data_IF_690962778476
#
_entry.id   IF_690962778476
#
_cell.length_a   1.000
_cell.length_b   1.000
_cell.length_c   1.000
_cell.angle_alpha   90.00
_cell.angle_beta   90.00
_cell.angle_gamma   90.00
#
_symmetry.space_group_name_H-M   'P 1'
#
loop_
_entity.id
_entity.type
_entity.pdbx_description
1 polymer ?
#
# COMPACT_ATOMS: atom_id res chain seq x y z
N UNK A 1 -15.66 5.28 2.12
CA UNK A 1 -14.64 4.93 1.25
C UNK A 1 -14.71 3.52 1.34
N UNK A 2 -14.60 2.72 0.14
CA UNK A 2 -14.47 1.54 0.37
C UNK A 2 -13.17 1.05 0.60
N UNK A 3 -12.60 -0.50 0.77
CA UNK A 3 -11.50 -0.61 0.76
C UNK A 3 -10.59 -0.87 -0.22
N UNK A 4 -11.45 -1.05 -1.75
CA UNK A 4 -11.15 -0.90 -3.36
C UNK A 4 -10.51 0.16 -3.21
N UNK A 5 -11.60 1.17 -3.05
CA UNK A 5 -11.20 2.14 -3.23
C UNK A 5 -9.58 2.89 -2.51
N UNK A 6 -9.81 2.77 -1.45
CA UNK A 6 -8.15 2.94 -0.63
C UNK A 6 -6.84 2.03 -1.65
N UNK A 7 -7.20 0.88 -1.89
CA UNK A 7 -6.46 -0.03 -2.66
C UNK A 7 -6.03 0.74 -4.01
N UNK A 8 -7.21 1.04 -4.44
CA UNK A 8 -6.71 1.92 -6.03
C UNK A 8 -6.04 3.48 -5.67
N UNK A 9 -6.41 4.31 -4.72
CA UNK A 9 -5.68 4.93 -4.67
C UNK A 9 -4.50 4.75 -3.72
N UNK A 10 -4.04 4.16 -2.88
CA UNK A 10 -2.35 3.94 -2.71
C UNK A 10 -1.81 3.33 -3.91
N UNK A 11 -2.06 2.55 -4.32
CA UNK A 11 -1.76 2.00 -5.71
C UNK A 11 -1.22 3.18 -7.12
N UNK A 12 -2.27 4.50 -6.90
CA UNK A 12 -1.92 5.36 -7.52
C UNK A 12 -0.57 6.18 -7.22
N UNK A 13 -0.51 6.70 -5.96
CA UNK A 13 0.16 6.54 -5.21
C UNK A 13 1.45 6.37 -4.95
N UNK A 14 1.64 4.86 -5.07
CA UNK A 14 3.19 3.76 -5.22
C UNK A 14 3.68 4.46 -6.39
N UNK A 15 2.51 4.27 -7.54
CA UNK A 15 3.23 4.75 -9.01
C UNK A 15 3.43 6.62 -9.37
N UNK A 16 2.75 6.99 -8.32
CA UNK A 16 3.53 8.65 -8.61
C UNK A 16 4.45 8.25 -8.23
N UNK A 17 5.50 8.11 -7.09
CA UNK A 17 6.53 8.03 -6.34
C UNK A 17 7.64 6.79 -7.01
N UNK A 18 6.94 6.80 -8.18
CA UNK A 18 7.99 5.79 -9.24
C UNK A 18 8.13 3.82 -8.93
N UNK A 19 7.22 3.99 -8.26
CA UNK A 19 7.44 2.16 -7.70
C UNK A 19 7.28 1.45 -9.04
N UNK A 20 8.05 0.52 -8.74
CA UNK A 20 8.43 -0.23 -10.00
C UNK A 20 7.22 -1.50 -9.93
N UNK A 21 7.15 -1.77 -9.03
CA UNK A 21 5.84 -2.72 -8.21
C UNK A 21 5.52 -2.35 -7.12
N UNK A 22 4.33 -3.38 -6.96
CA UNK A 22 3.00 -2.96 -6.18
C UNK A 22 2.31 -3.46 -6.23
N UNK A 23 2.41 -4.57 -4.87
CA UNK A 23 1.49 -5.85 -4.49
C UNK A 23 0.72 -5.85 -3.17
N UNK A 24 -0.74 -6.40 -3.76
CA UNK A 24 -1.69 -6.25 -2.77
C UNK A 24 -1.04 -7.89 -2.00
N UNK A 25 -0.88 -7.76 -0.99
CA UNK A 25 -0.90 -9.29 -0.30
C UNK A 25 -2.09 -9.05 1.03
N UNK A 26 -1.81 -10.60 1.96
CA UNK A 26 -2.68 -10.78 3.19
C UNK A 26 -4.20 -11.42 2.92
N UNK A 27 -5.42 -10.88 3.27
CA UNK A 27 -6.46 -11.06 3.20
C UNK A 27 -7.06 -10.87 1.91
N UNK A 28 -7.19 -9.41 2.00
CA UNK A 28 -7.85 -9.24 0.45
C UNK A 28 -7.23 -9.70 -0.50
N UNK A 29 -6.29 -10.18 -1.23
CA UNK A 29 -5.66 -10.73 -1.73
C UNK A 29 -5.98 -11.87 -2.03
N UNK A 30 -6.20 -12.95 -1.05
CA UNK A 30 -7.03 -14.33 -1.15
C UNK A 30 -8.27 -14.51 -0.92
N UNK A 31 -9.30 -12.78 -1.10
CA UNK A 31 -10.36 -12.57 -0.90
C UNK A 31 -11.24 -13.51 0.36
N UNK A 32 -10.07 -13.65 1.07
CA UNK A 32 -10.94 -13.84 2.80
C UNK A 32 -11.25 -12.87 3.60
N UNK A 33 -11.00 -11.56 3.07
CA UNK A 33 -10.98 -10.65 3.64
C UNK A 33 -12.54 -9.90 4.20
N UNK A 34 -12.62 -9.20 5.17
CA UNK A 34 -14.05 -8.87 6.17
C UNK A 34 -13.86 -7.40 6.01
N UNK A 35 -14.59 -6.59 6.57
CA UNK A 35 -14.89 -5.42 6.37
C UNK A 35 -14.07 -4.66 6.97
N UNK A 36 -13.67 -5.08 7.88
CA UNK A 36 -12.30 -4.64 9.11
C UNK A 36 -11.53 -5.34 8.49
N UNK A 37 -10.86 -5.64 7.85
CA UNK A 37 -9.74 -6.42 7.50
C UNK A 37 -8.83 -5.18 7.03
N UNK A 38 -7.19 -5.84 7.33
CA UNK A 38 -6.25 -4.91 7.15
C UNK A 38 -6.04 -5.27 5.12
N UNK A 39 -5.56 -3.58 5.23
CA UNK A 39 -4.63 -3.49 3.65
C UNK A 39 -3.25 -3.79 3.50
N UNK A 40 -2.59 -5.18 2.96
CA UNK A 40 -1.07 -5.03 2.92
C UNK A 40 -0.92 -4.87 2.08
N UNK A 41 0.29 -3.72 1.72
CA UNK A 41 0.85 -3.80 0.18
C UNK A 41 2.43 -3.85 0.45
N UNK A 42 2.95 -4.68 -0.62
CA UNK A 42 4.52 -4.51 -0.42
C UNK A 42 4.44 -3.60 -2.01
N UNK A 43 5.80 -2.91 -1.81
CA UNK A 43 6.52 -2.07 -2.63
C UNK A 43 7.88 -1.66 -3.09
N UNK A 44 8.34 -1.72 -4.63
CA UNK A 44 9.58 -1.87 -4.74
C UNK A 44 9.79 -0.76 -6.07
N UNK A 45 11.06 -0.98 -5.94
CA UNK A 45 11.54 0.33 -6.54
C UNK A 45 11.57 1.58 -6.56
N UNK A 46 11.10 2.13 -5.12
CA UNK A 46 10.80 3.36 -4.84
C UNK A 46 12.14 4.24 -4.92
N UNK A 47 11.90 5.66 -5.12
CA UNK A 47 13.20 6.25 -4.79
C UNK A 47 13.34 6.92 -3.46
N UNK A 48 12.00 7.13 -3.46
CA UNK A 48 11.59 8.01 -2.11
C UNK A 48 10.66 7.03 -1.03
N UNK A 49 11.29 6.29 -0.24
CA UNK A 49 10.62 5.44 0.26
C UNK A 49 9.78 5.81 1.86
N UNK A 50 10.81 6.90 2.30
CA UNK A 50 10.25 7.41 3.73
C UNK A 50 9.08 8.29 3.29
N UNK A 51 8.77 9.16 2.07
CA UNK A 51 7.82 10.21 2.05
C UNK A 51 7.02 9.45 1.32
N UNK A 52 6.75 8.31 0.69
CA UNK A 52 5.69 7.19 -0.10
C UNK A 52 5.15 6.42 1.59
N UNK A 53 6.05 6.30 2.41
CA UNK A 53 5.63 5.78 3.62
C UNK A 53 4.73 6.57 4.18
N UNK A 54 5.58 7.97 4.96
CA UNK A 54 4.39 8.95 5.42
C UNK A 54 3.09 9.22 4.55
N UNK A 55 2.89 9.38 3.55
CA UNK A 55 1.95 9.74 2.18
C UNK A 55 1.01 8.16 2.05
N UNK A 56 1.38 7.55 2.41
CA UNK A 56 0.72 6.10 2.66
C UNK A 56 -0.31 6.11 4.39
N UNK A 57 0.49 6.17 5.13
CA UNK A 57 0.59 6.20 6.60
C UNK A 57 -0.75 7.55 6.96
N UNK A 58 -0.51 8.59 6.15
CA UNK A 58 -1.63 9.74 6.66
C UNK A 58 -3.16 9.03 5.69
N UNK A 59 -2.61 8.50 4.27
CA UNK A 59 -3.81 8.08 3.71
C UNK A 59 -5.00 7.48 4.27
N UNK A 60 -3.75 5.78 4.87
CA UNK A 60 -4.84 5.28 5.71
C UNK A 60 -4.79 5.89 7.02
N UNK A 61 -4.29 6.36 8.00
CA UNK A 61 -4.83 7.26 9.61
C UNK A 61 -6.18 7.87 9.56
N UNK A 62 -6.59 8.11 8.37
CA UNK A 62 -7.86 8.40 8.01
C UNK A 62 -8.71 7.19 8.11
N UNK A 63 -8.29 5.90 7.37
CA UNK A 63 -9.23 4.96 7.08
C UNK A 63 -8.69 3.74 8.26
N UNK A 64 -7.93 3.65 9.10
CA UNK A 64 -8.13 2.96 10.59
C UNK A 64 -7.06 1.79 10.15
N UNK A 65 -6.44 1.42 9.06
CA UNK A 65 -6.46 -0.15 8.98
C UNK A 65 -5.18 0.11 8.01
N UNK A 66 -3.78 0.51 8.73
CA UNK A 66 -2.12 0.01 7.43
C UNK A 66 -1.18 -1.32 8.47
N UNK A 67 -1.42 -2.57 7.89
CA UNK A 67 -0.60 -3.20 8.93
C UNK A 67 1.27 -3.35 8.48
N UNK A 68 1.20 -2.70 7.15
CA UNK A 68 2.59 -2.90 6.43
C UNK A 68 2.99 -2.39 5.21
N UNK A 69 3.80 -1.07 5.44
CA UNK A 69 4.36 -1.27 3.75
C UNK A 69 6.33 -1.84 4.37
N UNK A 70 6.27 -3.12 2.99
CA UNK A 70 8.08 -3.44 2.52
C UNK A 70 8.72 -2.62 1.68
N UNK A 71 9.38 -1.68 1.85
CA UNK A 71 10.08 -1.46 1.12
C UNK A 71 11.29 -2.34 0.16
N UNK A 72 11.00 -3.04 -0.76
CA UNK A 72 11.68 -3.43 -1.13
C UNK A 72 12.97 -3.06 -2.10
N UNK A 73 14.16 -3.44 -1.54
CA UNK A 73 15.67 -2.54 -1.67
C UNK A 73 16.04 -3.29 -2.82
N UNK A 74 16.51 -2.52 -3.63
CA UNK A 74 17.24 -2.32 -4.56
C UNK A 74 16.83 -3.30 -5.67
N UNK A 75 16.32 -2.68 -7.18
CA UNK A 75 16.35 -3.23 -8.53
C UNK A 75 18.31 -2.97 -8.66
N UNK A 76 18.78 -4.64 -8.91
CA UNK A 76 20.03 -4.78 -9.60
C UNK A 76 19.94 -3.65 -11.29
#
# INVERSE_FOLDING_TARGET
MKADEVIRETARLCRNFGAKEVILYGSRAKGTARERSDIDVAVAGVNNFDELREQVEELFSIFLQFSRCIGGGKAA
#
